data_IF_324030987283
#
_entry.id   IF_324030987283
#
_cell.length_a   1.000
_cell.length_b   1.000
_cell.length_c   1.000
_cell.angle_alpha   90.00
_cell.angle_beta   90.00
_cell.angle_gamma   90.00
#
_symmetry.space_group_name_H-M   'P 1'
#
loop_
_entity.id
_entity.type
_entity.pdbx_description
1 polymer ?
#
# COMPACT_ATOMS: atom_id res chain seq x y z
N UNK A 1 5.53 -8.50 10.86
CA UNK A 1 4.43 -8.24 9.69
C UNK A 1 5.09 -8.30 8.61
N UNK A 2 4.69 -8.92 7.70
CA UNK A 2 5.26 -8.58 6.26
C UNK A 2 3.90 -7.53 5.03
N UNK A 3 4.98 -6.66 4.61
CA UNK A 3 4.39 -5.36 4.33
C UNK A 3 4.33 -5.73 2.64
N UNK A 4 3.53 -5.45 2.10
CA UNK A 4 3.59 -5.28 0.40
C UNK A 4 3.41 -3.95 0.23
N UNK A 5 4.74 -2.91 -0.92
CA UNK A 5 4.16 -1.70 -1.52
C UNK A 5 3.60 -1.80 -2.91
N UNK A 6 2.86 -1.60 -2.85
CA UNK A 6 2.96 -1.22 -4.16
C UNK A 6 2.95 0.56 -4.74
N UNK A 7 3.47 0.13 -5.99
CA UNK A 7 3.90 1.80 -6.54
C UNK A 7 3.96 1.76 -8.11
N UNK A 8 3.87 2.91 -8.80
CA UNK A 8 4.10 3.01 -9.95
C UNK A 8 5.02 3.13 -10.56
N UNK A 9 5.84 2.19 -11.72
CA UNK A 9 6.85 1.64 -12.66
C UNK A 9 6.65 2.25 -13.51
N UNK A 10 6.18 1.16 -14.59
CA UNK A 10 5.45 1.54 -16.17
C UNK A 10 4.73 2.20 -16.40
N UNK A 11 3.56 2.79 -15.15
CA UNK A 11 2.95 3.82 -15.69
C UNK A 11 3.14 4.89 -15.17
N UNK A 12 4.79 5.33 -14.67
CA UNK A 12 5.15 6.63 -14.47
C UNK A 12 6.26 6.08 -12.93
N UNK A 13 7.13 7.03 -12.96
CA UNK A 13 8.28 7.06 -12.10
C UNK A 13 8.27 8.42 -10.90
N UNK A 14 7.27 9.51 -11.65
CA UNK A 14 7.09 11.03 -10.87
C UNK A 14 7.18 11.22 -9.83
N UNK A 15 7.18 10.02 -8.86
CA UNK A 15 6.12 9.76 -7.25
C UNK A 15 7.71 8.79 -6.41
N UNK A 16 8.54 8.52 -7.06
CA UNK A 16 9.87 7.65 -6.75
C UNK A 16 10.17 7.88 -5.47
N UNK A 17 10.99 9.09 -5.23
CA UNK A 17 10.98 10.05 -4.63
C UNK A 17 10.05 9.91 -2.68
N UNK A 18 8.66 10.06 -3.14
CA UNK A 18 8.11 10.05 -2.32
C UNK A 18 7.98 8.10 -2.10
N UNK A 19 7.97 7.52 -2.58
CA UNK A 19 7.64 5.82 -2.33
C UNK A 19 8.88 5.66 -1.79
N UNK A 20 10.38 6.21 -2.17
CA UNK A 20 10.90 6.16 -1.17
C UNK A 20 11.23 6.50 0.45
N UNK A 21 10.71 7.71 0.62
CA UNK A 21 10.02 7.97 1.92
C UNK A 21 8.93 7.05 2.31
N UNK A 22 7.91 6.72 1.76
CA UNK A 22 6.75 5.85 2.21
C UNK A 22 7.39 4.55 2.77
N UNK A 23 8.34 3.65 1.96
CA UNK A 23 9.23 2.75 2.11
C UNK A 23 9.86 2.20 3.73
N UNK A 24 10.69 4.14 3.71
CA UNK A 24 11.42 4.24 4.90
C UNK A 24 10.23 4.38 6.01
N UNK A 25 9.27 4.81 6.08
CA UNK A 25 8.32 4.87 6.94
C UNK A 25 8.07 3.13 7.46
N UNK A 26 7.40 2.29 6.08
CA UNK A 26 6.83 1.28 6.10
C UNK A 26 7.64 0.58 7.12
N UNK A 27 9.22 1.01 6.95
CA UNK A 27 10.31 -0.65 7.86
C UNK A 27 10.23 -0.50 9.37
N UNK A 28 9.68 0.86 9.89
CA UNK A 28 9.21 0.47 11.45
C UNK A 28 8.21 -0.11 11.59
N UNK A 29 7.55 -0.34 11.01
CA UNK A 29 5.91 -1.46 10.97
C UNK A 29 6.43 -2.41 10.46
N UNK A 30 7.10 -3.10 10.19
CA UNK A 30 7.39 -4.46 9.51
C UNK A 30 8.33 -4.59 8.18
N UNK A 31 8.61 -5.61 7.79
CA UNK A 31 9.31 -5.99 6.89
C UNK A 31 8.67 -5.56 5.24
N UNK A 32 9.19 -4.74 3.75
CA UNK A 32 8.93 -4.33 3.54
C UNK A 32 8.88 -5.65 2.07
N UNK A 33 8.42 -6.41 1.16
CA UNK A 33 9.21 -7.07 0.41
C UNK A 33 9.22 -6.62 -0.78
N UNK A 34 8.70 -5.71 -1.45
CA UNK A 34 8.75 -4.69 -2.71
C UNK A 34 9.32 -3.68 -2.30
N UNK A 35 11.16 -3.17 -1.46
CA UNK A 35 11.71 -2.36 -1.67
C UNK A 35 11.78 -1.59 -2.91
N UNK A 36 12.64 -2.86 -3.71
CA UNK A 36 12.86 -2.22 -4.93
C UNK A 36 11.86 -1.02 -5.90
N UNK A 37 10.92 -0.86 -5.86
CA UNK A 37 9.51 -0.01 -5.95
C UNK A 37 9.76 1.21 -6.20
N UNK A 38 11.14 1.23 -4.58
CA UNK A 38 11.77 3.02 -4.09
C UNK A 38 13.10 3.07 -5.67
N UNK A 39 13.53 2.02 -5.83
CA UNK A 39 14.68 2.07 -6.40
C UNK A 39 14.87 2.95 -7.54
N UNK A 40 15.53 4.11 -7.15
CA UNK A 40 16.02 5.39 -8.38
C UNK A 40 16.41 4.59 -10.00
N UNK A 41 17.21 3.50 -9.75
CA UNK A 41 18.08 2.92 -10.91
C UNK A 41 17.16 2.44 -11.91
N UNK A 42 15.39 1.80 -11.03
CA UNK A 42 14.89 1.46 -12.09
C UNK A 42 14.26 2.38 -13.13
N UNK A 43 14.70 1.51 -14.22
CA UNK A 43 13.69 2.86 -15.89
C UNK A 43 12.52 2.54 -15.64
N UNK A 44 11.98 3.05 -16.12
CA UNK A 44 10.05 3.22 -16.63
C UNK A 44 9.93 1.39 -17.34
N UNK A 45 11.24 0.87 -17.61
CA UNK A 45 11.08 -0.41 -17.83
C UNK A 45 10.56 -1.69 -17.43
N UNK A 46 10.81 -1.50 -15.59
CA UNK A 46 10.98 -2.02 -14.67
C UNK A 46 12.25 -3.27 -14.53
N UNK A 47 12.32 -3.92 -13.76
CA UNK A 47 13.42 -5.26 -13.53
C UNK A 47 13.64 -5.78 -14.54
N UNK A 48 13.13 -6.08 -15.43
CA UNK A 48 13.72 -6.75 -16.95
C UNK A 48 12.70 -5.99 -17.96
N UNK A 49 13.06 -6.08 -19.14
CA UNK A 49 12.52 -6.05 -20.60
C UNK A 49 12.09 -7.03 -21.62
N UNK A 50 12.32 -8.15 -20.82
CA UNK A 50 12.21 -9.36 -21.54
C UNK A 50 10.64 -10.28 -21.31
N UNK A 51 10.33 -10.93 -22.40
CA UNK A 51 8.93 -11.81 -21.80
C UNK A 51 9.40 -12.90 -20.68
N UNK A 52 10.44 -13.55 -20.78
CA UNK A 52 10.82 -14.19 -19.14
C UNK A 52 10.48 -13.69 -18.39
N UNK A 53 11.11 -12.28 -18.49
CA UNK A 53 11.37 -11.51 -17.15
C UNK A 53 9.97 -11.11 -16.87
N UNK A 54 8.92 -10.56 -17.41
CA UNK A 54 7.79 -10.40 -17.27
C UNK A 54 6.96 -11.50 -16.43
N UNK A 55 6.95 -12.42 -16.88
CA UNK A 55 6.27 -13.83 -16.06
C UNK A 55 6.81 -13.82 -14.54
N UNK A 56 8.17 -14.22 -15.28
CA UNK A 56 8.63 -14.32 -13.08
C UNK A 56 8.43 -13.57 -12.35
N UNK A 57 8.55 -12.04 -13.05
CA UNK A 57 8.12 -11.12 -12.00
C UNK A 57 6.78 -10.81 -11.35
N UNK A 58 5.74 -11.29 -12.30
CA UNK A 58 4.42 -11.32 -12.25
C UNK A 58 3.88 -12.76 -11.00
N UNK A 59 5.06 -13.55 -11.49
CA UNK A 59 4.26 -15.23 -10.28
C UNK A 59 4.92 -14.91 -8.86
N UNK A 60 6.77 -14.03 -8.82
CA UNK A 60 6.94 -13.54 -7.75
C UNK A 60 6.64 -12.55 -6.68
N UNK A 61 6.14 -11.73 -7.52
CA UNK A 61 5.19 -10.61 -7.55
C UNK A 61 3.57 -11.39 -6.05
N UNK A 62 2.83 -12.02 -7.61
CA UNK A 62 1.66 -12.53 -6.93
C UNK A 62 1.93 -13.28 -5.53
N UNK A 63 2.93 -14.46 -5.59
CA UNK A 63 3.44 -15.44 -4.40
C UNK A 63 3.52 -14.23 -3.12
N UNK A 64 4.26 -13.14 -3.39
CA UNK A 64 4.71 -11.99 -2.29
C UNK A 64 2.90 -11.36 -1.80
N UNK A 65 2.42 -11.08 -2.70
CA UNK A 65 1.04 -11.04 -2.36
C UNK A 65 0.23 -11.61 -1.39
N UNK A 66 0.63 -13.02 -1.96
CA UNK A 66 0.01 -14.33 -0.99
C UNK A 66 0.36 -14.21 0.47
N UNK A 67 2.24 -13.66 0.40
CA UNK A 67 2.65 -14.15 1.82
C UNK A 67 2.13 -12.87 2.53
N UNK A 68 2.68 -11.52 2.46
CA UNK A 68 2.00 -10.63 2.97
C UNK A 68 0.83 -10.63 3.51
N UNK A 69 0.91 -9.68 5.03
CA UNK A 69 0.06 -9.49 6.46
C UNK A 69 -1.05 -8.71 5.72
N UNK A 70 -0.36 -7.82 4.53
CA UNK A 70 -0.79 -6.41 4.74
C UNK A 70 -0.01 -5.41 3.53
N UNK A 71 -1.21 -4.74 2.57
CA UNK A 71 -0.82 -4.08 1.34
C UNK A 71 -0.57 -2.64 1.85
N UNK A 72 0.50 -1.85 1.22
CA UNK A 72 0.14 -0.49 0.91
C UNK A 72 0.51 0.23 -0.30
N UNK A 73 -0.27 0.81 -1.19
CA UNK A 73 -0.41 1.08 -2.10
C UNK A 73 -0.54 2.98 -1.94
N UNK A 74 0.66 3.39 -3.11
CA UNK A 74 0.13 4.39 -3.32
C UNK A 74 -0.01 4.77 -4.91
N UNK A 75 -1.42 5.50 -4.75
CA UNK A 75 -2.41 5.23 -6.35
C UNK A 75 -2.39 7.01 -6.38
N UNK A 76 -2.04 7.43 -6.73
CA UNK A 76 -1.79 9.29 -7.19
C UNK A 76 -1.79 8.98 -8.60
N UNK A 77 -0.89 8.31 -9.50
CA UNK A 77 -0.28 7.94 -10.65
C UNK A 77 -0.69 6.53 -10.86
N UNK A 78 -1.79 6.76 -12.05
CA UNK A 78 -2.28 5.09 -12.61
C UNK A 78 -1.27 4.16 -12.92
N UNK A 79 -1.69 2.86 -12.32
CA UNK A 79 -0.76 2.26 -13.15
C UNK A 79 -1.48 0.91 -13.07
N UNK A 80 -1.82 0.12 -14.35
CA UNK A 80 -2.26 -1.01 -14.69
C UNK A 80 -1.69 -2.25 -13.45
N UNK A 81 -0.35 -2.23 -13.21
CA UNK A 81 0.00 -2.81 -12.05
C UNK A 81 -0.32 -3.12 -10.87
N UNK A 82 -0.46 -1.98 -10.41
CA UNK A 82 -0.55 -1.35 -8.97
C UNK A 82 -2.68 -2.04 -8.85
N UNK A 83 -3.02 -1.50 -10.38
CA UNK A 83 -4.56 -1.88 -10.39
C UNK A 83 -4.64 -3.35 -10.30
N UNK A 84 -4.10 -4.10 -10.88
CA UNK A 84 -4.00 -5.88 -11.05
C UNK A 84 -3.87 -6.41 -9.42
N UNK A 85 -2.66 -5.60 -9.04
CA UNK A 85 -2.00 -6.03 -7.39
C UNK A 85 -3.58 -5.87 -6.75
N UNK A 86 -4.29 -4.20 -7.00
CA UNK A 86 -5.80 -4.23 -5.81
C UNK A 86 -6.57 -5.20 -5.81
N UNK A 87 -6.89 -5.06 -7.02
CA UNK A 87 -7.77 -6.29 -7.90
C UNK A 87 -7.72 -7.54 -7.62
N UNK A 88 -6.49 -8.46 -6.85
CA UNK A 88 -6.02 -9.21 -6.43
C UNK A 88 -6.09 -9.62 -4.64
N UNK A 89 -5.69 -8.46 -4.68
CA UNK A 89 -5.54 -8.96 -2.81
C UNK A 89 -7.07 -8.13 -2.42
N UNK A 90 -7.63 -7.54 -2.95
CA UNK A 90 -9.44 -7.55 -2.53
C UNK A 90 -9.93 -9.12 -2.88
N UNK A 91 -9.83 -9.92 -3.47
CA UNK A 91 -10.52 -11.15 -3.52
C UNK A 91 -9.81 -12.20 -2.46
N UNK A 92 -8.66 -11.84 -2.52
CA UNK A 92 -7.37 -12.30 -1.12
C UNK A 92 -7.60 -12.30 0.55
N UNK A 93 -8.60 -10.99 0.07
CA UNK A 93 -9.38 -10.48 1.72
C UNK A 93 -8.28 -9.69 2.33
N UNK A 94 -7.28 -9.40 1.62
CA UNK A 94 -5.70 -8.28 2.53
C UNK A 94 -6.12 -7.41 2.69
N UNK A 95 -6.19 -6.92 4.00
CA UNK A 95 -6.12 -6.03 4.57
C UNK A 95 -4.72 -4.79 3.79
N UNK A 96 -5.29 -3.39 3.15
CA UNK A 96 -5.10 -2.54 2.33
C UNK A 96 -5.11 -1.54 2.69
N UNK A 97 -4.12 -0.75 2.49
CA UNK A 97 -4.24 1.02 2.44
C UNK A 97 -4.10 1.44 1.22
N UNK A 98 -4.56 2.31 0.71
CA UNK A 98 -4.40 2.95 -0.41
C UNK A 98 -4.75 4.33 -0.47
N UNK A 99 -3.42 5.03 -0.62
CA UNK A 99 -2.66 5.96 -0.34
C UNK A 99 -2.97 7.54 -1.73
N UNK A 100 -3.81 8.23 -1.71
CA UNK A 100 -3.83 9.14 -2.82
C UNK A 100 -3.73 10.87 -2.40
N UNK A 101 -3.33 11.56 -3.03
CA UNK A 101 -2.87 12.90 -2.95
C UNK A 101 -3.63 13.79 -4.10
N UNK A 102 -4.92 14.34 -3.63
CA UNK A 102 -5.95 15.06 -4.51
C UNK A 102 -5.41 16.35 -4.32
N UNK A 103 -4.50 17.26 -4.19
CA UNK A 103 -3.66 18.13 -4.73
C UNK A 103 -2.95 18.37 -6.17
N UNK A 104 -2.78 16.62 -6.19
CA UNK A 104 -2.06 16.42 -7.68
C UNK A 104 -3.19 17.30 -9.11
N UNK A 105 -4.25 17.38 -8.62
CA UNK A 105 -5.30 17.57 -9.56
C UNK A 105 -5.63 16.42 -10.00
N UNK A 106 -5.59 15.29 -10.03
CA UNK A 106 -6.04 14.03 -10.79
C UNK A 106 -7.24 13.62 -9.64
N UNK A 107 -7.67 12.71 -10.37
CA UNK A 107 -8.93 12.28 -9.71
C UNK A 107 -8.90 10.47 -9.70
N UNK A 108 -8.93 10.10 -8.42
CA UNK A 108 -9.04 8.35 -8.52
C UNK A 108 -9.95 7.86 -9.19
N UNK A 109 -9.00 6.58 -9.46
CA UNK A 109 -10.04 5.56 -10.46
C UNK A 109 -11.05 5.16 -9.77
N UNK A 110 -12.50 5.73 -9.92
CA UNK A 110 -14.13 5.14 -9.48
C UNK A 110 -14.08 3.52 -8.53
N UNK A 111 -13.36 2.99 -9.33
CA UNK A 111 -12.96 1.06 -9.64
C UNK A 111 -12.07 1.26 -8.13
N UNK A 112 -11.04 2.19 -8.04
CA UNK A 112 -9.90 2.01 -6.69
C UNK A 112 -11.09 2.51 -5.77
N UNK A 113 -11.82 3.83 -6.01
CA UNK A 113 -12.50 4.65 -4.92
C UNK A 113 -13.81 3.75 -4.29
N UNK A 114 -14.50 3.29 -4.92
CA UNK A 114 -15.71 2.69 -4.83
C UNK A 114 -15.43 0.98 -4.42
N UNK A 115 -13.90 0.40 -4.11
CA UNK A 115 -13.18 -0.95 -3.52
C UNK A 115 -13.37 -0.46 -2.18
N UNK A 116 -13.49 0.50 -1.87
CA UNK A 116 -13.29 1.00 -0.17
C UNK A 116 -14.75 0.45 0.50
N UNK A 117 -14.04 -0.37 1.67
CA UNK A 117 -15.31 -0.52 2.29
C UNK A 117 -15.05 -0.39 3.91
N UNK A 118 -13.78 0.66 4.03
CA UNK A 118 -13.65 1.82 5.38
C UNK A 118 -12.93 0.55 6.41
N UNK A 119 -13.26 -0.77 6.42
CA UNK A 119 -12.12 -1.88 7.47
C UNK A 119 -11.16 -2.33 6.85
N UNK A 120 -11.36 -3.38 5.68
CA UNK A 120 -9.98 -4.09 5.01
C UNK A 120 -9.55 -3.18 4.29
N UNK A 121 -10.12 -2.49 3.08
CA UNK A 121 -9.17 -1.81 2.21
C UNK A 121 -9.85 -0.44 2.54
N UNK A 122 -8.93 0.57 2.67
CA UNK A 122 -8.83 2.32 2.92
C UNK A 122 -8.16 2.14 1.67
N UNK A 123 -9.26 3.90 1.10
CA UNK A 123 -8.72 4.65 0.44
C UNK A 123 -8.50 5.92 1.85
N UNK A 124 -7.20 6.52 1.92
CA UNK A 124 -6.91 7.62 2.44
C UNK A 124 -6.93 8.58 1.31
N UNK A 125 -7.25 10.04 1.84
CA UNK A 125 -6.96 11.41 0.61
C UNK A 125 -5.98 11.57 2.06
N UNK A 126 -4.55 12.13 1.19
CA UNK A 126 -3.35 12.32 2.08
C UNK A 126 -2.64 13.85 1.42
N UNK A 127 -1.53 14.56 1.96
CA UNK A 127 -0.62 15.18 1.61
C UNK A 127 0.69 14.56 1.75
N UNK A 128 1.94 15.03 1.28
CA UNK A 128 2.77 14.10 1.42
C UNK A 128 3.66 14.46 3.27
N UNK A 129 3.11 15.48 3.70
CA UNK A 129 3.73 15.87 4.98
C UNK A 129 2.72 15.13 5.93
N UNK A 130 1.67 14.52 5.62
CA UNK A 130 0.96 13.54 6.32
C UNK A 130 1.25 12.19 6.35
N UNK A 131 2.00 11.92 5.31
CA UNK A 131 2.13 10.54 5.23
C UNK A 131 2.59 9.72 6.43
N UNK A 132 3.41 9.91 7.04
CA UNK A 132 3.71 9.31 8.35
C UNK A 132 2.72 8.76 9.46
N UNK A 133 2.27 10.22 9.57
CA UNK A 133 0.94 10.11 10.47
C UNK A 133 -0.21 8.92 10.03
N UNK A 134 -0.56 9.34 8.55
CA UNK A 134 -1.42 8.21 7.63
C UNK A 134 -1.34 6.80 8.07
N UNK A 135 0.22 6.75 7.55
CA UNK A 135 0.72 5.52 8.13
C UNK A 135 0.77 4.38 9.77
N UNK A 136 0.89 5.64 10.25
CA UNK A 136 0.90 4.97 11.92
C UNK A 136 -0.66 4.71 12.47
N UNK A 137 -1.39 5.81 12.04
CA UNK A 137 -2.86 5.87 12.17
C UNK A 137 -3.60 4.42 12.01
N UNK A 138 -2.94 4.23 10.55
CA UNK A 138 -3.35 2.81 10.16
C UNK A 138 -2.58 1.14 10.59
N UNK A 139 -1.56 1.50 11.20
CA UNK A 139 -0.81 0.21 11.93
C UNK A 139 -1.36 0.17 13.29
N UNK A 140 -1.56 1.45 14.23
CA UNK A 140 -1.51 1.46 15.51
C UNK A 140 -3.29 1.47 15.63
N UNK A 141 -4.09 1.63 14.81
CA UNK A 141 -5.33 1.09 15.47
C UNK A 141 -5.88 -0.11 16.15
N UNK A 142 -4.90 -0.81 15.90
CA UNK A 142 -4.92 -2.64 16.68
C UNK A 142 -5.16 -2.41 18.02
N UNK A 143 -4.06 -1.48 18.47
CA UNK A 143 -4.18 -1.34 19.79
C UNK A 143 -5.07 -0.50 20.67
N UNK A 144 -6.05 -0.05 19.80
CA UNK A 144 -7.37 0.55 20.89
C UNK A 144 -8.09 -0.29 20.97
N UNK A 145 -8.51 -1.33 20.54
CA UNK A 145 -9.25 -2.39 20.95
C UNK A 145 -9.16 -3.62 21.58
N UNK A 146 -8.15 -3.32 22.15
CA UNK A 146 -7.64 -4.49 23.35
C UNK A 146 -7.78 -4.14 24.91
N UNK A 147 -8.44 -2.73 24.98
CA UNK A 147 -8.16 -2.18 26.23
C UNK A 147 -9.61 -1.53 26.37
N UNK A 148 -10.79 -2.44 26.42
CA UNK A 148 -12.12 -1.89 26.79
C UNK A 148 -12.93 -3.79 27.89
N UNK A 149 -11.80 -3.71 28.55
CA UNK A 149 -12.79 -4.91 29.70
C UNK A 149 -11.91 -4.49 31.21
N UNK A 150 -11.79 -3.10 31.54
CA UNK A 150 -12.61 -3.09 33.14
C UNK A 150 -13.36 -2.25 33.59
N UNK A 151 -14.30 -2.78 33.45
CA UNK A 151 -16.11 -2.15 34.57
C UNK A 151 -15.33 -1.64 35.94
N UNK A 152 -15.20 -0.59 36.65
CA UNK A 152 -15.26 -0.10 37.85
C UNK A 152 -16.51 -1.21 38.24
N UNK A 153 -16.63 -2.00 39.09
CA UNK A 153 -17.53 -2.55 40.12
C UNK A 153 -18.07 -1.69 41.09
N UNK A 154 -18.84 -0.12 41.26
CA UNK A 154 -19.23 0.42 42.59
C UNK A 154 -20.02 -0.28 43.36
N UNK A 155 -19.81 -0.89 44.39
CA UNK A 155 -20.78 -0.80 45.40
C UNK A 155 -20.08 -0.03 46.76
N UNK A 156 -20.61 0.98 47.50
CA UNK A 156 -21.41 1.01 48.75
C UNK A 156 -21.61 -0.29 48.98
#
# INVERSE_FOLDING_TARGET
>A
MKIYFCGSIRGGREDVDLYLKIVKNLKSHGTVMTEHVSNKQLTHTGEAGSAAGDRLIHDRDVDWLRQCDVVVAEVTQPSLGVGYELGRVVDMKKRTLCLFRPSTGRVLSAMIRGAADGERFVVRDYSEAEVENVLDQFFNKNLKNSCSHCSPQKHQ
#
